data_IF_243579141618
#
_entry.id   IF_243579141618
#
_cell.length_a   1.000
_cell.length_b   1.000
_cell.length_c   1.000
_cell.angle_alpha   90.00
_cell.angle_beta   90.00
_cell.angle_gamma   90.00
#
_symmetry.space_group_name_H-M   'P 1'
#
loop_
_entity.id
_entity.type
_entity.pdbx_description
1 polymer ?
#
# COMPACT_ATOMS: atom_id res chain seq x y z
N UNK A 1 -9.40 0.93 29.65
CA UNK A 1 -8.29 1.93 29.71
C UNK A 1 -7.08 1.08 28.47
N UNK A 2 -7.12 1.94 27.32
CA UNK A 2 -6.60 1.68 26.21
C UNK A 2 -5.13 2.41 26.51
N UNK A 3 -4.50 1.59 26.63
CA UNK A 3 -2.75 2.02 26.95
C UNK A 3 -1.85 2.53 25.80
N UNK A 4 -1.69 3.66 25.50
CA UNK A 4 -0.97 4.64 24.46
C UNK A 4 0.45 4.16 23.91
N UNK A 5 0.36 3.27 22.76
CA UNK A 5 1.17 2.54 22.24
C UNK A 5 2.52 3.64 21.90
N UNK A 6 3.38 3.24 21.97
CA UNK A 6 5.00 4.54 21.75
C UNK A 6 5.18 3.70 20.66
N UNK A 7 5.00 4.09 19.60
CA UNK A 7 5.32 3.25 18.71
C UNK A 7 5.81 3.95 17.13
N UNK A 8 6.66 3.51 16.72
CA UNK A 8 7.06 4.07 15.00
C UNK A 8 6.19 2.94 13.97
N UNK A 9 5.28 3.84 12.81
CA UNK A 9 5.12 2.89 11.98
C UNK A 9 5.80 2.64 10.97
N UNK A 10 6.05 1.62 10.73
CA UNK A 10 6.95 1.06 9.37
C UNK A 10 5.72 0.71 8.19
N UNK A 11 6.38 1.43 6.91
CA UNK A 11 5.59 0.83 5.40
C UNK A 11 6.16 -0.94 5.24
N UNK A 12 5.65 -1.85 4.66
CA UNK A 12 5.90 -2.95 4.09
C UNK A 12 7.23 -2.87 3.40
N UNK A 13 7.50 -1.76 2.80
CA UNK A 13 8.88 -1.65 2.20
C UNK A 13 10.07 -1.45 3.23
N UNK A 14 9.65 -0.49 3.98
CA UNK A 14 10.94 -0.15 4.76
C UNK A 14 11.16 -1.49 6.16
N UNK A 15 10.13 -1.99 5.97
CA UNK A 15 9.48 -3.10 7.26
C UNK A 15 10.93 -4.42 6.48
N UNK A 16 10.70 -4.56 5.06
CA UNK A 16 11.47 -5.72 4.26
C UNK A 16 13.09 -5.03 4.32
N UNK A 17 12.89 -3.75 3.59
CA UNK A 17 14.71 -3.37 3.75
C UNK A 17 15.26 -3.46 4.96
N UNK A 18 14.50 -3.10 6.43
CA UNK A 18 15.46 -3.11 7.05
C UNK A 18 15.65 -4.93 8.23
N UNK A 19 14.44 -5.85 7.64
CA UNK A 19 14.78 -7.35 7.81
C UNK A 19 16.18 -7.93 6.54
N UNK A 20 16.38 -6.88 5.41
CA UNK A 20 17.64 -7.70 4.89
C UNK A 20 18.95 -7.12 5.11
N UNK A 21 18.47 -5.88 5.92
CA UNK A 21 19.93 -4.89 6.32
C UNK A 21 20.29 -5.96 7.34
N UNK A 22 19.37 -6.25 8.60
CA UNK A 22 19.45 -7.11 9.73
C UNK A 22 20.38 -8.53 8.97
N UNK A 23 19.55 -8.99 8.26
CA UNK A 23 20.19 -10.60 7.52
C UNK A 23 21.68 -10.66 7.28
N UNK A 24 21.88 -9.34 6.76
CA UNK A 24 23.31 -8.91 5.65
C UNK A 24 24.07 -8.44 7.38
N UNK A 25 24.09 -8.16 8.58
CA UNK A 25 24.39 -8.02 9.36
C UNK A 25 25.07 -9.14 9.84
N UNK A 26 23.80 -9.98 10.19
CA UNK A 26 23.81 -11.46 11.05
C UNK A 26 25.10 -12.14 9.90
N UNK A 27 24.76 -11.95 9.00
CA UNK A 27 25.77 -12.58 7.67
C UNK A 27 27.20 -12.15 8.45
N UNK A 28 27.58 -10.83 8.36
CA UNK A 28 28.67 -10.43 8.46
C UNK A 28 29.37 -10.77 9.99
N UNK A 29 28.57 -10.69 11.37
CA UNK A 29 29.24 -11.11 12.42
C UNK A 29 29.24 -12.94 12.48
N UNK A 30 28.55 -13.46 11.54
CA UNK A 30 29.05 -14.57 11.40
C UNK A 30 30.19 -15.09 10.69
N UNK A 31 30.90 -14.08 10.00
CA UNK A 31 31.79 -13.70 8.99
C UNK A 31 33.21 -13.75 9.99
N UNK A 32 33.00 -12.51 11.00
CA UNK A 32 33.77 -12.90 12.04
C UNK A 32 33.82 -14.03 13.79
N UNK A 33 32.59 -14.85 13.37
CA UNK A 33 32.65 -15.72 14.36
C UNK A 33 31.87 -15.68 15.66
N UNK A 34 31.07 -14.49 15.38
CA UNK A 34 30.09 -13.80 16.48
C UNK A 34 28.94 -14.07 15.97
N UNK A 35 27.86 -14.78 17.25
CA UNK A 35 26.57 -14.73 16.95
C UNK A 35 25.47 -13.42 17.20
N UNK A 36 24.84 -13.05 16.55
CA UNK A 36 23.61 -12.23 16.69
C UNK A 36 23.23 -12.19 18.57
N UNK A 37 23.00 -11.32 19.04
CA UNK A 37 22.83 -11.53 20.05
C UNK A 37 21.09 -12.11 20.28
N UNK A 38 20.46 -12.80 21.48
CA UNK A 38 19.42 -13.45 21.57
C UNK A 38 18.13 -12.56 21.76
N UNK A 39 18.23 -11.09 22.16
CA UNK A 39 17.29 -10.41 21.97
C UNK A 39 17.11 -9.59 20.36
N UNK A 40 17.83 -9.53 19.46
CA UNK A 40 18.44 -9.48 17.93
C UNK A 40 17.65 -10.48 17.42
N UNK A 41 18.02 -11.41 17.87
CA UNK A 41 17.07 -12.43 16.75
C UNK A 41 15.89 -12.78 16.89
N UNK A 42 15.23 -12.44 18.21
CA UNK A 42 14.02 -12.77 18.73
C UNK A 42 12.77 -11.31 18.38
N UNK A 43 13.67 -10.20 18.54
CA UNK A 43 13.29 -9.09 17.28
C UNK A 43 13.06 -9.24 16.03
N UNK A 44 14.09 -9.79 15.30
CA UNK A 44 14.34 -9.78 13.90
C UNK A 44 13.09 -11.43 13.40
N UNK A 45 13.03 -12.40 14.73
CA UNK A 45 12.10 -13.22 14.10
C UNK A 45 10.53 -12.51 14.20
N UNK A 46 10.20 -11.86 15.19
CA UNK A 46 9.05 -10.90 15.58
C UNK A 46 8.52 -10.11 14.71
N UNK A 47 9.21 -9.50 13.91
CA UNK A 47 9.64 -8.56 12.70
C UNK A 47 8.88 -9.31 11.47
N UNK A 48 9.92 -10.18 10.79
CA UNK A 48 9.45 -11.30 10.41
C UNK A 48 7.71 -12.22 10.15
N UNK A 49 7.54 -11.91 11.53
CA UNK A 49 6.15 -13.04 11.48
C UNK A 49 5.30 -11.60 11.01
N UNK A 50 5.37 -10.53 11.56
CA UNK A 50 4.39 -9.36 11.27
C UNK A 50 4.66 -8.53 9.87
N UNK A 51 5.67 -8.81 9.28
CA UNK A 51 5.62 -8.27 8.18
C UNK A 51 4.71 -9.33 6.75
N UNK A 52 5.25 -10.85 7.42
CA UNK A 52 4.42 -11.84 6.75
C UNK A 52 2.55 -11.95 7.15
N UNK A 53 2.27 -11.87 8.51
CA UNK A 53 1.08 -11.28 8.34
C UNK A 53 0.50 -10.37 7.44
N UNK A 54 1.21 -9.02 7.93
CA UNK A 54 0.97 -7.94 6.89
C UNK A 54 0.40 -7.87 5.31
N UNK A 55 1.77 -8.60 4.56
CA UNK A 55 1.74 -9.09 3.35
C UNK A 55 0.65 -9.89 3.64
N UNK A 56 0.36 -10.93 3.72
CA UNK A 56 -1.17 -11.69 3.43
C UNK A 56 -2.20 -10.98 3.57
N UNK A 57 -2.34 -9.95 4.80
CA UNK A 57 -3.66 -9.31 5.02
C UNK A 57 -3.40 -8.40 3.80
N UNK A 58 -2.41 -7.48 3.55
CA UNK A 58 -2.63 -7.40 1.73
C UNK A 58 -2.77 -7.87 0.48
N UNK A 59 -2.37 -9.23 0.50
CA UNK A 59 -2.43 -9.89 -0.08
C UNK A 59 -3.99 -10.25 -0.12
N UNK A 60 -4.78 -10.52 1.26
CA UNK A 60 -6.46 -11.24 0.93
C UNK A 60 -7.08 -9.93 0.75
N UNK A 61 -6.57 -8.59 0.85
CA UNK A 61 -7.20 -7.46 0.52
C UNK A 61 -6.84 -6.74 -0.69
N UNK A 62 -5.77 -7.07 -1.43
CA UNK A 62 -5.65 -7.06 -2.53
C UNK A 62 -6.62 -8.20 -3.24
N UNK A 63 -6.85 -9.33 -3.28
CA UNK A 63 -7.49 -10.06 -3.57
C UNK A 63 -9.29 -10.00 -3.53
N UNK A 64 -9.44 -9.72 -2.07
CA UNK A 64 -10.86 -8.78 -2.20
C UNK A 64 -11.14 -7.68 -3.05
N UNK A 65 -10.12 -6.86 -3.26
CA UNK A 65 -10.03 -5.29 -4.24
C UNK A 65 -9.76 -6.36 -5.65
N UNK A 66 -9.33 -7.09 -5.79
CA UNK A 66 -9.61 -7.94 -7.48
C UNK A 66 -10.98 -8.71 -7.62
N UNK A 67 -11.22 -9.02 -6.05
CA UNK A 67 -12.68 -9.91 -6.37
C UNK A 67 -13.92 -9.23 -6.03
N UNK A 68 -13.40 -7.26 -5.62
CA UNK A 68 -14.54 -6.50 -5.45
C UNK A 68 -15.53 -6.05 -7.13
N UNK A 69 -14.29 -7.09 -8.08
CA UNK A 69 -15.00 -6.62 -9.70
C UNK A 69 -16.41 -7.15 -9.73
N UNK A 70 -17.27 -7.57 -8.53
CA UNK A 70 -18.48 -7.91 -8.07
C UNK A 70 -19.67 -7.23 -7.44
N UNK A 71 -20.00 -5.97 -7.61
CA UNK A 71 -20.78 -5.40 -6.84
C UNK A 71 -20.43 -4.12 -8.03
N UNK A 72 -21.63 -4.23 -8.76
CA UNK A 72 -21.51 -2.92 -9.57
C UNK A 72 -22.81 -1.95 -9.27
N UNK A 73 -22.24 -0.75 -9.40
CA UNK A 73 -23.57 -0.03 -8.90
C UNK A 73 -24.20 0.46 -7.72
N UNK A 74 -23.26 0.64 -6.16
CA UNK A 74 -23.24 1.42 -5.55
C UNK A 74 -23.49 2.89 -6.41
N UNK A 75 -24.79 3.33 -6.35
CA UNK A 75 -25.04 4.58 -6.41
C UNK A 75 -24.77 5.43 -5.30
N UNK A 76 -23.32 5.49 -4.80
CA UNK A 76 -22.91 6.22 -4.02
C UNK A 76 -22.45 7.94 -4.49
N UNK A 77 -23.21 8.80 -4.83
CA UNK A 77 -23.13 9.92 -5.53
C UNK A 77 -22.50 10.95 -4.20
N UNK A 78 -21.50 10.16 -3.60
CA UNK A 78 -20.77 11.18 -2.59
C UNK A 78 -20.08 11.55 -2.74
N UNK A 79 -19.96 13.21 -3.01
CA UNK A 79 -18.94 14.31 -3.66
C UNK A 79 -17.74 13.52 -2.87
N UNK A 80 -17.33 13.01 -1.88
CA UNK A 80 -16.02 12.81 -1.60
C UNK A 80 -15.55 11.16 -1.95
N UNK A 81 -16.57 10.33 -2.75
CA UNK A 81 -15.64 8.80 -3.11
C UNK A 81 -14.58 9.14 -4.03
N UNK A 82 -13.46 8.04 -3.58
CA UNK A 82 -12.50 8.02 -4.35
C UNK A 82 -12.28 6.76 -4.72
N UNK A 83 -11.31 6.68 -5.85
CA UNK A 83 -10.89 5.79 -6.89
C UNK A 83 -9.79 5.71 -7.21
N UNK A 84 -9.13 4.46 -7.29
CA UNK A 84 -7.82 4.35 -7.75
C UNK A 84 -7.64 4.56 -9.03
N UNK A 85 -6.08 4.99 -9.67
CA UNK A 85 -6.00 4.85 -10.74
C UNK A 85 -6.38 3.80 -11.87
N UNK A 86 -6.48 2.49 -11.43
CA UNK A 86 -6.65 1.24 -11.93
C UNK A 86 -8.28 1.56 -12.58
N UNK A 87 -9.01 1.78 -11.15
CA UNK A 87 -10.91 1.75 -11.66
C UNK A 87 -10.73 2.59 -12.41
N UNK A 88 -10.07 3.95 -11.93
CA UNK A 88 -10.84 5.33 -13.00
C UNK A 88 -9.82 4.71 -14.33
N UNK A 89 -9.12 3.94 -14.88
CA UNK A 89 -8.94 3.98 -16.01
C UNK A 89 -9.98 2.67 -16.81
N UNK A 90 -10.42 1.83 -16.34
CA UNK A 90 -11.85 1.30 -16.86
C UNK A 90 -12.65 2.43 -17.11
N UNK A 91 -13.05 3.16 -16.32
CA UNK A 91 -14.39 3.75 -16.43
C UNK A 91 -13.93 5.04 -17.34
N UNK A 92 -12.53 5.29 -17.89
CA UNK A 92 -12.37 5.89 -18.77
C UNK A 92 -11.66 5.39 -20.21
N UNK A 93 -11.42 4.08 -20.29
CA UNK A 93 -11.09 3.77 -21.20
C UNK A 93 -9.55 3.77 -21.77
N UNK A 94 -8.67 4.46 -20.70
CA UNK A 94 -7.69 4.33 -20.90
C UNK A 94 -6.37 3.53 -20.03
N UNK A 95 -5.66 3.50 -19.81
CA UNK A 95 -4.44 2.93 -19.19
C UNK A 95 -4.04 3.40 -17.50
N UNK A 96 -3.91 2.96 -16.30
CA UNK A 96 -3.78 3.60 -15.31
C UNK A 96 -2.48 4.39 -15.43
N UNK A 97 -1.33 4.13 -16.28
CA UNK A 97 -0.34 6.10 -16.49
C UNK A 97 -1.12 6.76 -17.36
N UNK A 98 -2.28 6.58 -17.93
CA UNK A 98 -2.27 7.24 -18.61
C UNK A 98 -3.39 8.40 -17.56
N UNK A 99 -4.29 7.71 -16.84
CA UNK A 99 -4.64 8.29 -15.68
C UNK A 99 -3.69 9.14 -14.37
N UNK A 100 -2.69 8.18 -14.13
CA UNK A 100 -1.84 9.27 -13.62
C UNK A 100 -1.16 10.31 -14.68
N UNK A 101 -1.13 10.38 -15.63
CA UNK A 101 -0.36 11.24 -15.95
C UNK A 101 -1.47 12.63 -16.26
N UNK A 102 -3.01 12.05 -16.57
CA UNK A 102 -3.92 13.14 -16.18
C UNK A 102 -3.96 14.08 -15.24
N UNK A 103 -3.68 13.35 -13.94
CA UNK A 103 -3.95 13.32 -12.53
C UNK A 103 -2.27 14.51 -12.13
N UNK A 104 -1.61 13.93 -12.75
CA UNK A 104 -0.30 14.67 -12.88
C UNK A 104 -0.22 16.18 -13.55
N UNK A 105 -0.99 16.43 -14.74
CA UNK A 105 -1.37 17.75 -15.17
C UNK A 105 -2.30 18.43 -14.78
N UNK A 106 -3.36 17.90 -13.67
CA UNK A 106 -4.14 18.71 -12.69
C UNK A 106 -5.68 18.43 -14.27
N UNK A 107 -5.95 17.58 -15.04
CA UNK A 107 -7.19 17.41 -15.70
C UNK A 107 -7.98 16.46 -14.82
N UNK A 108 -7.37 15.77 -13.81
CA UNK A 108 -8.44 15.16 -13.47
C UNK A 108 -7.88 15.57 -11.46
N UNK A 109 -8.99 16.09 -10.61
CA UNK A 109 -8.43 16.19 -8.89
C UNK A 109 -8.29 15.04 -8.21
N UNK A 110 -7.21 14.86 -7.95
CA UNK A 110 -6.37 13.76 -7.51
C UNK A 110 -5.64 14.69 -6.47
N UNK A 111 -5.05 13.62 -5.11
CA UNK A 111 -4.23 13.92 -4.35
C UNK A 111 -3.61 12.88 -4.32
N UNK A 112 -1.91 12.85 -3.95
CA UNK A 112 -1.34 11.66 -3.98
C UNK A 112 -0.73 12.33 -1.62
N UNK A 113 -1.13 10.76 -1.59
CA UNK A 113 -0.53 10.48 0.06
C UNK A 113 -0.02 8.95 0.39
N UNK A 114 0.83 9.28 0.65
CA UNK A 114 1.67 7.78 1.50
C UNK A 114 2.08 7.08 0.19
N UNK A 115 2.59 7.47 -1.19
CA UNK A 115 2.94 7.03 -2.51
C UNK A 115 1.34 6.55 -3.13
N UNK A 116 0.48 6.90 -2.77
CA UNK A 116 -0.79 6.25 -3.58
C UNK A 116 -1.26 7.43 -4.12
N UNK A 117 -2.10 7.24 -5.13
CA UNK A 117 -3.15 8.02 -6.07
C UNK A 117 -4.45 7.75 -5.17
N UNK A 118 -5.34 9.09 -4.86
CA UNK A 118 -6.29 8.85 -4.49
C UNK A 118 -7.18 9.96 -5.58
N UNK A 119 -8.40 9.48 -6.30
CA UNK A 119 -8.97 9.96 -7.48
C UNK A 119 -9.95 10.41 -6.96
N UNK A 120 -11.18 11.49 -7.54
CA UNK A 120 -11.84 12.09 -7.42
C UNK A 120 -13.29 11.30 -8.08
N UNK A 121 -14.04 10.35 -7.69
CA UNK A 121 -15.02 9.37 -8.32
C UNK A 121 -15.67 10.39 -8.93
N UNK A 122 -16.14 11.44 -8.59
CA UNK A 122 -17.18 12.15 -9.40
C UNK A 122 -16.32 12.97 -10.28
N UNK A 123 -14.93 13.65 -10.66
CA UNK A 123 -14.38 14.20 -11.75
C UNK A 123 -14.14 13.45 -12.61
N UNK A 124 -13.99 11.62 -12.41
CA UNK A 124 -14.06 10.68 -13.44
C UNK A 124 -15.16 10.42 -14.19
N UNK A 125 -16.27 10.10 -13.35
CA UNK A 125 -17.54 10.13 -14.22
C UNK A 125 -17.63 11.68 -15.01
N UNK A 126 -17.48 12.73 -14.64
CA UNK A 126 -17.97 13.72 -15.31
C UNK A 126 -16.68 13.56 -16.68
N UNK A 127 -16.23 13.24 -16.70
CA UNK A 127 -14.87 13.29 -17.98
C UNK A 127 -15.15 12.23 -18.50
N UNK A 128 -16.10 11.03 -18.35
CA UNK A 128 -16.32 9.75 -19.26
C UNK A 128 -17.72 10.15 -19.90
N UNK A 129 -18.81 11.22 -19.55
CA UNK A 129 -19.34 12.09 -20.18
C UNK A 129 -19.43 12.57 -21.62
N UNK A 130 -18.06 13.20 -21.39
CA UNK A 130 -17.26 14.02 -22.62
C UNK A 130 -16.19 13.35 -23.52
#
# INVERSE_FOLDING_TARGET
MISSVQGTLLTDDDAKYLLAAIDSMVAALGRHGQAPSPRLAATTDRLRKTVAAASDSRSIASEHARNAGGEWFSDDDSPYAITSPSEAAKILGITPNGVRDLARRGALPARRSGGRWFISAAAVMERARH
#
